data_IF_640465643011
#
_entry.id   IF_640465643011
#
_cell.length_a   1.000
_cell.length_b   1.000
_cell.length_c   1.000
_cell.angle_alpha   90.00
_cell.angle_beta   90.00
_cell.angle_gamma   90.00
#
_symmetry.space_group_name_H-M   'P 1'
#
loop_
_entity.id
_entity.type
_entity.pdbx_description
1 polymer ?
#
# COMPACT_ATOMS: atom_id res chain seq x y z
N UNK A 1 2.44 -7.85 -9.97
CA UNK A 1 1.03 -6.99 -10.22
C UNK A 1 1.74 -6.16 -11.49
N UNK A 2 3.01 -5.90 -11.90
CA UNK A 2 3.12 -5.68 -13.08
C UNK A 2 3.23 -6.44 -14.41
N UNK A 3 3.62 -7.71 -14.19
CA UNK A 3 3.24 -8.84 -15.02
C UNK A 3 1.68 -8.51 -15.58
N UNK A 4 1.03 -8.59 -14.53
CA UNK A 4 -0.24 -8.91 -14.99
C UNK A 4 -1.56 -7.49 -15.38
N UNK A 5 -0.58 -6.39 -14.94
CA UNK A 5 -1.37 -5.62 -15.98
C UNK A 5 -0.52 -5.38 -17.64
N UNK A 6 0.61 -6.07 -18.03
CA UNK A 6 1.43 -6.01 -18.85
C UNK A 6 0.84 -6.66 -19.92
N UNK A 7 0.55 -8.22 -19.33
CA UNK A 7 -0.35 -9.30 -19.71
C UNK A 7 -1.88 -8.71 -20.61
N UNK A 8 -2.43 -8.13 -19.67
CA UNK A 8 -3.85 -7.08 -19.82
C UNK A 8 -3.68 -6.43 -21.12
N UNK A 9 -2.78 -6.03 -21.50
CA UNK A 9 -2.30 -4.61 -22.49
C UNK A 9 -1.84 -3.54 -22.28
N UNK A 10 -1.79 -3.43 -21.05
CA UNK A 10 -1.72 -2.35 -20.31
C UNK A 10 0.20 -1.41 -20.74
N UNK A 11 0.79 -0.67 -20.96
CA UNK A 11 2.22 -0.27 -20.62
C UNK A 11 2.40 0.62 -19.10
N UNK A 12 3.63 -0.16 -18.20
CA UNK A 12 3.92 0.29 -17.31
C UNK A 12 4.65 1.91 -17.82
N UNK A 13 4.14 3.05 -17.20
CA UNK A 13 4.41 4.48 -17.49
C UNK A 13 5.51 4.94 -16.73
N UNK A 14 5.18 4.05 -15.36
CA UNK A 14 6.20 4.65 -14.12
C UNK A 14 5.87 4.09 -12.82
N UNK A 15 6.70 4.25 -11.92
CA UNK A 15 6.42 3.71 -10.40
C UNK A 15 7.13 4.87 -9.20
N UNK A 16 6.49 4.71 -7.95
CA UNK A 16 6.66 5.33 -7.01
C UNK A 16 6.61 5.26 -5.83
N UNK A 17 7.65 5.53 -4.91
CA UNK A 17 7.87 4.89 -3.36
C UNK A 17 7.03 6.35 -2.85
N UNK A 18 6.52 7.07 -3.40
CA UNK A 18 5.54 8.43 -2.49
C UNK A 18 4.73 7.67 -1.36
N UNK A 19 4.18 6.29 -1.60
CA UNK A 19 3.24 5.96 -0.24
C UNK A 19 4.19 4.63 0.40
N UNK A 20 5.77 4.97 0.36
CA UNK A 20 6.45 3.86 1.40
C UNK A 20 6.54 4.85 2.47
N UNK A 21 6.36 3.97 3.43
CA UNK A 21 6.54 4.03 4.57
C UNK A 21 7.35 3.02 5.55
N UNK A 22 8.56 3.41 5.76
CA UNK A 22 9.50 2.69 6.30
C UNK A 22 8.99 2.10 7.61
N UNK A 23 7.88 2.66 8.38
CA UNK A 23 7.92 2.56 9.98
C UNK A 23 6.72 1.23 9.76
N UNK A 24 6.17 1.28 8.35
CA UNK A 24 5.24 -0.17 8.59
C UNK A 24 6.04 -1.15 8.22
N UNK A 25 6.47 -2.34 9.29
CA UNK A 25 6.99 -3.58 9.09
C UNK A 25 5.90 -4.59 8.34
N UNK A 26 4.47 -4.52 8.31
CA UNK A 26 3.58 -5.29 7.93
C UNK A 26 3.84 -6.87 8.72
N UNK A 27 4.07 -6.46 9.84
CA UNK A 27 3.97 -7.46 10.83
C UNK A 27 2.97 -6.97 12.00
N UNK A 28 1.99 -7.40 12.28
CA UNK A 28 1.09 -6.69 12.90
C UNK A 28 -0.16 -8.17 12.49
N UNK A 29 -1.04 -8.50 13.59
CA UNK A 29 -2.10 -9.56 14.00
C UNK A 29 -3.13 -9.41 12.93
N UNK A 30 -3.83 -8.63 12.64
CA UNK A 30 -5.09 -7.69 11.61
C UNK A 30 -4.79 -7.57 10.46
N UNK A 31 -2.90 -7.45 9.64
CA UNK A 31 -2.77 -6.91 8.66
C UNK A 31 -3.14 -5.39 8.69
N UNK A 32 -3.08 -4.97 7.50
CA UNK A 32 -3.47 -3.73 7.11
C UNK A 32 -4.84 -2.50 7.84
N UNK A 33 -5.57 -3.42 8.10
CA UNK A 33 -6.51 -2.66 9.28
C UNK A 33 -5.97 -2.58 10.35
N UNK A 34 -5.02 -2.89 10.49
CA UNK A 34 -5.21 -2.62 12.29
C UNK A 34 -4.31 -1.26 11.99
N UNK A 35 -4.02 -0.64 11.11
CA UNK A 35 -3.75 0.68 11.11
C UNK A 35 -4.47 1.64 10.77
N UNK A 36 -4.38 3.10 10.92
CA UNK A 36 -5.73 3.85 10.59
C UNK A 36 -5.73 4.37 8.84
N UNK A 37 -7.00 3.88 8.68
CA UNK A 37 -8.15 4.95 9.49
C UNK A 37 -9.02 3.54 10.00
N UNK A 38 -8.70 2.81 10.21
CA UNK A 38 -9.37 1.36 10.47
C UNK A 38 -9.20 1.14 11.71
N UNK A 39 -7.76 1.03 12.26
CA UNK A 39 -7.73 0.47 13.74
C UNK A 39 -8.35 -0.18 14.48
N UNK A 40 -8.73 -1.68 13.74
CA UNK A 40 -9.18 -2.95 14.17
C UNK A 40 -9.02 -3.32 14.91
N UNK A 41 -7.90 -3.24 15.62
CA UNK A 41 -7.59 -3.90 17.05
C UNK A 41 -8.11 -2.89 18.05
N UNK A 42 -8.48 -1.36 17.79
CA UNK A 42 -9.52 -0.56 18.77
C UNK A 42 -8.26 0.09 19.65
N UNK A 43 -8.49 -0.22 20.70
CA UNK A 43 -7.87 0.71 22.13
C UNK A 43 -5.91 -0.20 22.24
N UNK A 44 -6.26 -1.77 21.85
CA UNK A 44 -5.43 -2.36 21.90
C UNK A 44 -3.83 -1.82 21.23
N UNK A 45 -2.78 -1.45 21.65
CA UNK A 45 -1.64 -0.47 21.09
C UNK A 45 -1.73 -0.12 20.12
N UNK A 46 -3.14 0.98 20.13
CA UNK A 46 -3.54 2.22 19.62
C UNK A 46 -2.26 3.34 19.22
N UNK A 47 -1.76 3.54 20.44
CA UNK A 47 -0.64 4.59 20.09
C UNK A 47 0.36 4.15 19.16
N UNK A 48 1.26 2.97 19.01
CA UNK A 48 2.14 2.00 18.15
C UNK A 48 1.29 2.26 16.73
N UNK A 49 -0.02 1.97 16.58
CA UNK A 49 -0.60 1.50 15.35
C UNK A 49 -0.36 3.02 14.45
N UNK A 50 -1.19 4.51 14.93
CA UNK A 50 -0.92 5.52 14.96
C UNK A 50 0.08 6.15 14.95
N UNK A 51 1.52 5.83 15.47
CA UNK A 51 2.97 6.32 15.44
C UNK A 51 3.36 5.72 14.06
N UNK A 52 3.14 4.24 13.41
CA UNK A 52 2.83 4.02 12.01
C UNK A 52 3.02 4.72 11.03
N UNK A 53 1.26 5.04 11.13
CA UNK A 53 0.22 5.36 10.33
C UNK A 53 -0.20 4.96 8.74
N UNK A 54 0.04 5.57 8.11
CA UNK A 54 -0.59 4.59 6.45
C UNK A 54 -0.29 3.39 6.45
N UNK A 55 -0.02 2.96 6.18
CA UNK A 55 0.55 1.11 5.41
C UNK A 55 2.01 1.63 4.25
N UNK A 56 2.53 1.03 3.81
CA UNK A 56 3.86 0.94 2.72
C UNK A 56 3.05 0.81 1.66
N UNK A 57 2.73 1.51 0.50
CA UNK A 57 2.23 1.55 -0.38
C UNK A 57 3.28 1.08 -1.46
N UNK A 58 3.37 0.23 -2.63
CA UNK A 58 3.61 1.02 -4.22
C UNK A 58 2.55 1.19 -5.12
N UNK A 59 2.97 2.20 -5.38
CA UNK A 59 2.41 3.13 -6.65
C UNK A 59 2.64 2.96 -8.08
N UNK A 60 2.13 2.35 -9.10
CA UNK A 60 2.19 2.07 -9.86
C UNK A 60 1.45 2.59 -11.11
N UNK A 61 1.89 3.26 -12.54
CA UNK A 61 1.12 4.03 -13.13
C UNK A 61 1.20 3.39 -14.55
N UNK A 62 -0.06 3.18 -15.12
CA UNK A 62 0.19 2.34 -16.50
C UNK A 62 -0.69 3.42 -17.57
N UNK A 63 -0.24 3.29 -18.63
CA UNK A 63 -0.98 3.83 -19.45
C UNK A 63 -1.68 2.83 -20.84
N UNK A 64 -2.92 2.72 -20.93
CA UNK A 64 -3.99 2.68 -22.07
C UNK A 64 -3.17 2.44 -23.52
N UNK A 65 -2.45 1.84 -24.09
CA UNK A 65 -1.91 2.36 -25.43
C UNK A 65 -2.91 2.79 -26.40
N UNK A 66 -2.91 4.06 -27.28
CA UNK A 66 -3.56 4.10 -28.38
C UNK A 66 -3.94 2.91 -29.46
N UNK A 67 -4.86 2.84 -30.57
CA UNK A 67 -5.13 2.23 -31.21
C UNK A 67 -4.30 2.61 -32.50
#
# INVERSE_FOLDING_TARGET
MVKLATDAGFKLAGQSEVNANPKDTKDYPAGVWTLPPTLKLGEQDKAKYVAIGESDRMTLRFVKPAK
#
